data_IF_269333816935
#
_entry.id   IF_269333816935
#
_cell.length_a   1.000
_cell.length_b   1.000
_cell.length_c   1.000
_cell.angle_alpha   90.00
_cell.angle_beta   90.00
_cell.angle_gamma   90.00
#
_symmetry.space_group_name_H-M   'P 1'
#
loop_
_entity.id
_entity.type
_entity.pdbx_description
1 polymer ?
#
# COMPACT_ATOMS: atom_id res chain seq x y z
N UNK A 1 22.65 46.67 -32.56
CA UNK A 1 21.70 47.66 -33.33
C UNK A 1 20.17 47.69 -33.11
N UNK A 2 19.54 49.02 -32.70
CA UNK A 2 17.96 48.44 -32.64
C UNK A 2 16.92 47.44 -32.60
N UNK A 3 16.14 47.60 -31.53
CA UNK A 3 14.84 47.10 -31.72
C UNK A 3 13.86 47.69 -31.11
N UNK A 4 13.00 48.52 -31.52
CA UNK A 4 12.25 49.67 -31.00
C UNK A 4 10.64 48.74 -30.61
N UNK A 5 9.71 49.28 -29.29
CA UNK A 5 9.00 49.55 -29.21
C UNK A 5 7.97 50.77 -29.79
N UNK A 6 6.59 50.71 -30.03
CA UNK A 6 5.68 50.77 -29.51
C UNK A 6 4.19 49.65 -29.51
N UNK A 7 2.94 50.05 -29.28
CA UNK A 7 2.17 51.38 -28.78
C UNK A 7 1.40 50.51 -28.09
N UNK A 8 0.70 50.95 -27.24
CA UNK A 8 -1.39 50.47 -26.99
C UNK A 8 -2.21 51.29 -27.64
N UNK A 9 -3.37 50.50 -27.93
CA UNK A 9 -4.80 51.04 -28.17
C UNK A 9 -5.84 49.76 -27.93
N UNK A 10 -6.68 50.45 -27.01
CA UNK A 10 -7.76 50.92 -26.45
C UNK A 10 -9.27 50.84 -27.27
N UNK A 11 -10.36 50.20 -26.74
CA UNK A 11 -11.72 50.96 -26.09
C UNK A 11 -12.69 49.82 -25.95
N UNK A 12 -13.46 50.06 -24.70
CA UNK A 12 -14.67 50.68 -24.64
C UNK A 12 -15.71 49.99 -25.44
N UNK A 13 -17.09 49.68 -24.60
CA UNK A 13 -17.61 49.76 -23.52
C UNK A 13 -18.62 48.91 -23.17
N UNK A 14 -19.30 48.79 -22.54
CA UNK A 14 -20.29 49.62 -21.56
C UNK A 14 -21.27 49.25 -20.53
N UNK A 15 -22.03 49.86 -19.67
CA UNK A 15 -22.99 48.74 -17.85
C UNK A 15 -23.92 48.75 -18.67
N UNK A 16 -24.80 47.30 -17.68
CA UNK A 16 -25.52 47.29 -16.71
C UNK A 16 -26.59 48.28 -16.99
N UNK A 17 -27.70 47.54 -16.12
CA UNK A 17 -28.67 47.80 -15.51
C UNK A 17 -29.67 46.76 -15.08
N UNK A 18 -30.28 46.39 -13.70
CA UNK A 18 -31.41 45.60 -13.38
C UNK A 18 -32.23 46.42 -13.57
N UNK A 19 -34.02 45.84 -13.51
CA UNK A 19 -35.03 45.69 -12.37
C UNK A 19 -36.07 45.01 -13.07
N UNK A 20 -37.04 44.83 -11.58
CA UNK A 20 -38.27 44.94 -11.69
C UNK A 20 -39.28 43.80 -12.36
N UNK A 21 -40.58 43.17 -11.55
CA UNK A 21 -41.60 42.32 -11.48
C UNK A 21 -42.73 43.20 -11.89
N UNK A 22 -43.84 43.04 -12.88
CA UNK A 22 -45.31 42.59 -12.37
C UNK A 22 -45.59 41.41 -12.64
N UNK A 23 -46.97 40.70 -12.46
CA UNK A 23 -48.05 41.86 -11.86
C UNK A 23 -48.83 40.40 -11.36
N UNK A 24 -50.19 40.73 -10.53
CA UNK A 24 -51.08 39.81 -10.29
C UNK A 24 -52.56 39.85 -10.63
N UNK A 25 -53.15 38.95 -11.39
CA UNK A 25 -54.76 38.17 -11.61
C UNK A 25 -54.87 37.33 -11.89
N UNK A 26 -56.13 36.20 -12.22
CA UNK A 26 -57.44 37.06 -11.87
C UNK A 26 -58.04 35.68 -11.64
N UNK A 27 -59.62 35.91 -11.26
CA UNK A 27 -60.39 35.34 -10.24
C UNK A 27 -60.86 34.12 -11.10
N UNK A 28 -61.41 33.11 -10.39
CA UNK A 28 -62.50 32.79 -10.06
C UNK A 28 -62.83 32.03 -9.00
N UNK A 29 -64.42 31.77 -8.62
CA UNK A 29 -64.79 31.08 -7.53
C UNK A 29 -65.95 30.32 -7.90
N UNK A 30 -66.30 29.12 -7.53
CA UNK A 30 -67.39 27.94 -7.75
C UNK A 30 -67.11 26.81 -6.45
N UNK A 31 -68.56 27.36 -5.97
CA UNK A 31 -69.12 26.68 -4.84
C UNK A 31 -70.61 25.89 -4.98
N UNK A 32 -70.07 24.41 -4.67
CA UNK A 32 -71.75 23.46 -4.08
C UNK A 32 -70.64 22.02 -3.59
N UNK A 33 -71.20 21.74 -2.64
CA UNK A 33 -71.59 20.36 -2.16
C UNK A 33 -71.06 19.26 -1.25
N UNK A 34 -70.61 18.95 -0.04
CA UNK A 34 -70.00 18.26 0.39
C UNK A 34 -71.47 17.31 0.39
N UNK A 35 -71.44 15.97 0.83
CA UNK A 35 -70.33 14.96 0.96
C UNK A 35 -70.43 13.95 0.82
N UNK A 36 -69.63 13.10 -0.11
CA UNK A 36 -69.89 11.23 0.20
C UNK A 36 -68.53 10.37 0.96
N UNK A 37 -68.32 9.19 1.54
CA UNK A 37 -67.39 8.59 1.89
C UNK A 37 -66.84 7.46 0.82
N UNK A 38 -65.36 7.41 1.14
CA UNK A 38 -64.49 6.58 0.88
C UNK A 38 -63.34 7.13 0.58
N UNK A 39 -63.06 6.07 1.66
CA UNK A 39 -61.45 5.41 2.20
C UNK A 39 -60.29 5.44 1.77
N UNK A 40 -59.32 6.19 2.55
CA UNK A 40 -57.72 6.03 2.83
C UNK A 40 -57.08 5.81 1.94
N UNK A 41 -56.15 7.01 1.38
CA UNK A 41 -54.76 7.76 1.60
C UNK A 41 -54.05 8.15 2.61
N UNK A 42 -54.08 8.12 3.58
CA UNK A 42 -53.17 8.59 4.49
C UNK A 42 -51.44 8.78 4.59
N UNK A 43 -51.40 9.84 3.70
CA UNK A 43 -50.14 10.30 3.61
C UNK A 43 -49.45 10.36 4.48
N UNK A 44 -48.82 9.22 5.05
CA UNK A 44 -47.67 8.92 6.42
C UNK A 44 -46.25 9.53 6.05
N UNK A 45 -46.16 10.87 5.91
CA UNK A 45 -44.89 11.50 5.79
C UNK A 45 -44.20 11.94 6.69
N UNK A 46 -44.39 10.63 8.01
CA UNK A 46 -43.65 11.00 9.43
C UNK A 46 -42.38 10.91 8.64
N UNK A 47 -41.42 11.81 8.28
CA UNK A 47 -40.10 11.38 8.28
C UNK A 47 -39.63 11.87 9.48
N UNK A 48 -39.30 10.54 10.63
CA UNK A 48 -38.94 10.88 11.74
C UNK A 48 -37.79 11.47 12.02
N UNK A 49 -37.77 12.51 12.60
CA UNK A 49 -36.89 13.14 13.11
C UNK A 49 -36.55 12.19 14.21
N UNK A 50 -35.95 10.75 14.49
CA UNK A 50 -35.25 9.96 15.16
C UNK A 50 -34.13 10.75 15.82
N UNK A 51 -33.63 11.68 16.39
CA UNK A 51 -32.42 11.93 17.26
C UNK A 51 -31.81 10.52 17.16
N UNK A 52 -30.92 11.04 16.35
CA UNK A 52 -29.53 9.79 16.56
C UNK A 52 -29.38 9.10 17.77
N UNK A 53 -29.53 7.24 17.68
CA UNK A 53 -28.86 7.30 18.94
C UNK A 53 -27.20 7.26 18.89
N UNK A 54 -26.73 8.66 19.74
CA UNK A 54 -25.35 8.04 20.23
C UNK A 54 -25.21 6.97 21.45
N UNK A 55 -24.39 6.30 21.24
CA UNK A 55 -23.77 5.57 22.41
C UNK A 55 -22.10 5.72 21.78
N UNK A 56 -21.66 5.40 22.49
CA UNK A 56 -19.79 5.58 22.41
C UNK A 56 -19.18 3.80 23.10
N UNK A 57 -18.41 3.99 21.50
CA UNK A 57 -17.45 2.58 21.39
C UNK A 57 -16.30 3.52 22.52
N UNK A 58 -15.69 2.47 23.84
CA UNK A 58 -14.89 2.81 24.75
C UNK A 58 -13.61 1.60 24.14
N UNK A 59 -12.52 2.02 23.91
CA UNK A 59 -11.40 1.14 23.89
C UNK A 59 -10.56 1.69 24.87
N UNK A 60 -9.33 0.64 25.58
CA UNK A 60 -8.12 1.12 26.08
C UNK A 60 -6.98 1.69 25.51
N UNK A 61 -6.48 2.13 26.18
CA UNK A 61 -5.39 2.77 25.52
C UNK A 61 -4.62 3.43 27.08
N UNK A 62 -3.73 2.14 26.72
CA UNK A 62 -2.70 1.89 28.17
C UNK A 62 -3.70 2.41 29.65
N UNK A 63 -3.58 3.07 30.81
CA UNK A 63 -4.36 3.75 31.55
C UNK A 63 -5.53 4.36 31.28
N UNK A 64 -5.73 4.85 29.72
CA UNK A 64 -6.79 5.97 29.59
C UNK A 64 -8.04 4.95 29.21
N UNK A 65 -9.53 5.28 28.68
CA UNK A 65 -10.11 4.89 27.97
C UNK A 65 -10.26 5.99 26.99
N UNK A 66 -10.41 5.25 25.27
CA UNK A 66 -10.88 6.25 24.10
C UNK A 66 -12.29 5.95 24.31
N UNK A 67 -12.95 7.10 24.14
CA UNK A 67 -14.29 7.33 23.83
C UNK A 67 -14.62 8.07 23.08
N UNK A 68 -14.87 7.31 21.72
CA UNK A 68 -15.38 7.49 20.64
C UNK A 68 -17.18 7.69 20.10
N UNK A 69 -17.87 8.56 20.00
CA UNK A 69 -19.29 9.03 19.79
C UNK A 69 -19.14 7.55 18.41
N UNK A 70 -20.45 6.55 18.76
CA UNK A 70 -21.18 6.24 17.24
C UNK A 70 -22.78 6.07 16.93
N UNK A 71 -23.15 6.03 16.13
CA UNK A 71 -24.26 5.88 15.62
C UNK A 71 -24.92 4.50 16.07
N UNK A 72 -25.66 4.62 16.97
CA UNK A 72 -26.20 3.31 17.53
C UNK A 72 -27.02 1.99 16.51
N UNK A 73 -27.42 3.02 15.79
CA UNK A 73 -28.29 2.35 14.36
C UNK A 73 -27.79 1.79 13.75
N UNK A 74 -26.76 2.70 13.08
CA UNK A 74 -25.34 2.37 11.86
C UNK A 74 -24.49 1.06 12.87
N UNK A 75 -24.23 0.97 14.02
CA UNK A 75 -23.42 -0.16 14.65
C UNK A 75 -24.10 -1.28 14.65
N UNK A 76 -25.27 -1.20 15.18
CA UNK A 76 -26.38 -2.57 14.87
C UNK A 76 -26.60 -3.33 14.11
N UNK A 77 -26.24 -2.60 12.69
CA UNK A 77 -26.25 -3.22 11.40
C UNK A 77 -25.43 -3.85 10.51
N UNK A 78 -24.03 -3.12 10.92
CA UNK A 78 -22.82 -3.38 10.25
C UNK A 78 -21.87 -4.24 10.96
N UNK A 79 -21.79 -3.93 12.76
CA UNK A 79 -20.66 -4.82 13.34
C UNK A 79 -21.31 -5.57 14.10
N UNK A 80 -21.54 -6.65 13.78
CA UNK A 80 -22.38 -7.60 14.83
C UNK A 80 -22.22 -7.97 16.13
N UNK A 81 -20.47 -7.90 16.37
CA UNK A 81 -19.83 -8.10 17.59
C UNK A 81 -20.35 -6.73 18.49
N UNK A 82 -21.15 -5.93 18.00
CA UNK A 82 -21.20 -4.59 18.79
C UNK A 82 -22.46 -4.64 19.94
N UNK A 83 -23.17 -5.66 19.81
CA UNK A 83 -24.20 -5.80 20.60
C UNK A 83 -23.43 -6.71 21.58
N UNK A 84 -22.70 -7.71 21.38
CA UNK A 84 -21.66 -8.57 22.42
C UNK A 84 -21.47 -7.72 23.35
N UNK A 85 -20.10 -6.53 22.64
CA UNK A 85 -19.06 -5.26 23.70
C UNK A 85 -20.39 -5.45 24.94
N UNK A 86 -19.13 -5.79 26.19
CA UNK A 86 -19.82 -5.13 27.27
C UNK A 86 -19.83 -4.38 27.43
N UNK A 87 -21.26 -3.30 27.96
CA UNK A 87 -22.37 -2.14 28.36
C UNK A 87 -21.25 -2.05 29.63
N UNK A 88 -20.94 -0.65 29.61
CA UNK A 88 -20.95 0.19 31.07
C UNK A 88 -21.35 1.23 31.99
N UNK A 89 -23.08 1.31 31.35
CA UNK A 89 -23.60 2.42 31.63
C UNK A 89 -23.71 3.06 30.69
N UNK A 90 -24.40 4.21 30.37
CA UNK A 90 -24.79 5.37 29.70
C UNK A 90 -24.51 5.28 28.16
N UNK A 91 -25.01 4.34 27.66
CA UNK A 91 -25.01 3.21 26.07
C UNK A 91 -23.06 3.34 25.79
N UNK A 92 -22.40 3.44 27.11
CA UNK A 92 -20.42 3.22 26.56
C UNK A 92 -21.05 1.77 26.77
N UNK A 93 -19.93 1.31 25.73
CA UNK A 93 -19.42 -0.46 25.25
C UNK A 93 -17.65 -0.48 25.29
N UNK A 94 -17.58 -1.44 26.13
CA UNK A 94 -16.24 -1.24 26.28
C UNK A 94 -16.19 -2.72 24.97
N UNK A 95 -15.32 -2.10 23.70
CA UNK A 95 -14.71 -3.55 22.76
C UNK A 95 -13.52 -4.55 23.68
N UNK A 96 -13.88 -6.00 23.04
CA UNK A 96 -12.70 -7.10 22.81
C UNK A 96 -11.71 -6.43 22.30
N UNK A 97 -10.69 -5.68 21.71
CA UNK A 97 -9.78 -5.26 21.29
C UNK A 97 -8.24 -6.73 20.49
N UNK A 98 -8.96 -7.46 21.27
CA UNK A 98 -7.45 -8.58 20.75
C UNK A 98 -6.53 -8.59 21.09
N UNK A 99 -5.90 -7.12 22.38
CA UNK A 99 -4.21 -7.15 22.83
C UNK A 99 -3.95 -5.72 21.45
N UNK A 100 -4.97 -4.99 20.62
CA UNK A 100 -4.32 -4.06 20.04
C UNK A 100 -3.88 -2.90 21.16
N UNK A 101 -2.60 -2.17 20.83
CA UNK A 101 -2.31 -1.34 21.16
C UNK A 101 -2.74 0.08 20.57
N UNK A 102 -3.92 0.95 21.12
CA UNK A 102 -3.86 2.17 20.93
C UNK A 102 -3.03 3.34 21.45
N UNK A 103 -1.85 3.22 22.18
CA UNK A 103 -0.88 3.91 22.33
C UNK A 103 -0.52 4.39 21.16
N UNK A 104 -0.31 3.40 20.37
CA UNK A 104 0.02 3.38 18.36
C UNK A 104 -0.54 4.50 17.72
N UNK A 105 -0.51 5.74 17.67
CA UNK A 105 -1.56 6.76 16.74
C UNK A 105 -2.01 5.86 15.76
N UNK A 106 -1.35 4.97 14.78
CA UNK A 106 -1.88 4.50 13.58
C UNK A 106 -3.25 3.41 13.86
N UNK A 107 -3.10 2.55 15.17
CA UNK A 107 -4.34 2.43 15.59
C UNK A 107 -5.32 3.38 15.76
N UNK A 108 -5.04 3.75 16.51
CA UNK A 108 -6.42 4.77 16.88
C UNK A 108 -6.87 5.66 15.58
N UNK A 109 -5.57 5.96 14.07
CA UNK A 109 -5.99 6.21 12.93
C UNK A 109 -7.10 5.19 12.31
N UNK A 110 -6.58 3.97 12.59
CA UNK A 110 -6.81 2.89 12.10
C UNK A 110 -8.81 2.45 12.33
N UNK A 111 -8.76 3.14 13.13
CA UNK A 111 -10.19 2.82 14.45
C UNK A 111 -11.06 3.93 14.00
N UNK A 112 -10.33 5.24 13.56
CA UNK A 112 -11.27 6.31 13.10
C UNK A 112 -11.56 6.40 11.68
N UNK A 113 -10.91 5.51 10.87
CA UNK A 113 -11.56 5.29 9.63
C UNK A 113 -12.12 3.74 9.36
N UNK A 114 -11.97 3.14 9.88
CA UNK A 114 -13.12 2.06 10.13
C UNK A 114 -14.24 2.33 10.62
N UNK A 115 -14.49 3.23 11.77
CA UNK A 115 -15.77 3.90 12.25
C UNK A 115 -16.65 5.13 11.11
N UNK A 116 -15.71 5.44 10.53
CA UNK A 116 -15.80 6.40 9.80
C UNK A 116 -16.47 5.69 8.13
N UNK A 117 -16.21 4.68 7.91
CA UNK A 117 -16.78 3.65 6.35
C UNK A 117 -17.92 2.95 7.42
N UNK A 118 -17.99 3.15 8.39
CA UNK A 118 -19.29 1.94 9.22
C UNK A 118 -20.34 3.03 9.14
N UNK A 119 -20.08 4.45 9.20
CA UNK A 119 -20.93 5.53 9.74
C UNK A 119 -21.58 6.08 8.00
N UNK A 120 -20.57 5.88 6.56
CA UNK A 120 -20.83 5.58 5.49
C UNK A 120 -20.35 7.20 5.24
N UNK A 121 -18.91 7.66 5.81
CA UNK A 121 -18.95 8.64 5.61
C UNK A 121 -17.36 8.57 4.54
N UNK A 122 -17.70 9.25 3.35
CA UNK A 122 -16.71 9.30 1.97
C UNK A 122 -16.19 8.11 1.80
N UNK A 123 -14.91 8.56 0.67
CA UNK A 123 -14.33 7.18 0.43
C UNK A 123 -12.91 7.34 0.73
N UNK A 124 -12.73 6.44 2.03
CA UNK A 124 -11.16 5.99 2.41
C UNK A 124 -10.09 6.09 1.48
N UNK A 125 -9.40 7.15 1.11
CA UNK A 125 -8.34 7.30 0.28
C UNK A 125 -6.99 6.43 1.23
N UNK A 126 -6.72 5.86 0.42
CA UNK A 126 -5.83 4.16 0.93
C UNK A 126 -4.33 4.93 0.30
N UNK A 127 -4.14 6.07 -0.43
CA UNK A 127 -2.96 6.43 -0.86
C UNK A 127 -2.09 6.96 0.20
N UNK A 128 -0.78 6.46 0.27
CA UNK A 128 0.40 7.06 1.44
C UNK A 128 0.21 6.53 2.78
N UNK A 129 -0.98 5.74 3.05
CA UNK A 129 -1.26 4.46 3.95
C UNK A 129 0.31 3.81 4.62
N UNK A 130 0.67 3.88 5.84
CA UNK A 130 1.83 2.64 6.11
C UNK A 130 1.42 1.27 6.21
N UNK A 131 2.46 0.17 6.16
CA UNK A 131 2.15 -1.13 6.28
C UNK A 131 1.05 -1.27 7.22
N UNK A 132 1.48 -0.49 8.79
CA UNK A 132 1.32 -0.81 10.25
C UNK A 132 -0.61 -0.18 10.15
N UNK A 133 -0.65 1.08 9.38
CA UNK A 133 -2.17 1.54 9.21
C UNK A 133 -2.36 0.40 8.86
N UNK A 134 -2.37 -0.13 7.68
CA UNK A 134 -3.13 -1.18 7.14
C UNK A 134 -3.19 -2.17 7.79
N UNK A 135 -2.57 -2.69 8.50
CA UNK A 135 -2.59 -3.73 9.36
C UNK A 135 -3.54 -3.62 10.56
N UNK A 136 -3.64 -2.60 11.23
CA UNK A 136 -4.59 -2.37 12.59
C UNK A 136 -6.19 -1.67 11.64
N UNK A 137 -6.12 -1.17 10.58
CA UNK A 137 -7.50 -1.30 9.56
C UNK A 137 -8.02 -2.87 9.48
N UNK A 138 -7.26 -3.72 9.47
CA UNK A 138 -7.44 -5.37 8.98
C UNK A 138 -8.16 -5.55 10.71
N UNK A 139 -7.04 -5.15 11.68
CA UNK A 139 -7.20 -6.13 12.62
C UNK A 139 -8.76 -5.31 13.15
N UNK A 140 -8.95 -4.17 13.38
CA UNK A 140 -10.21 -3.45 14.00
C UNK A 140 -10.96 -3.65 12.65
N UNK A 141 -11.06 -4.35 11.94
CA UNK A 141 -12.43 -5.00 11.08
C UNK A 141 -12.81 -6.46 11.07
N UNK A 142 -11.23 -6.76 11.90
CA UNK A 142 -11.26 -8.08 12.49
C UNK A 142 -12.53 -8.08 13.57
N UNK A 143 -11.93 -7.45 14.36
CA UNK A 143 -13.16 -7.31 15.76
C UNK A 143 -14.27 -6.17 15.59
N UNK A 144 -14.41 -5.59 14.76
CA UNK A 144 -15.35 -4.96 14.43
C UNK A 144 -16.55 -5.65 13.68
N UNK A 145 -15.92 -6.39 12.42
CA UNK A 145 -16.57 -6.55 11.36
C UNK A 145 -17.47 -8.03 11.60
N UNK A 146 -18.11 -8.32 10.57
CA UNK A 146 -18.84 -10.01 10.75
C UNK A 146 -17.85 -11.33 10.89
N UNK A 147 -17.66 -11.92 12.48
CA UNK A 147 -16.66 -12.82 12.72
C UNK A 147 -16.48 -14.12 11.51
N UNK A 148 -17.28 -14.27 10.94
CA UNK A 148 -17.06 -15.56 9.49
C UNK A 148 -16.66 -14.62 8.29
N UNK A 149 -15.62 -13.19 8.52
CA UNK A 149 -15.00 -12.30 7.65
C UNK A 149 -14.01 -12.54 7.42
N UNK A 150 -13.23 -13.56 8.73
CA UNK A 150 -11.77 -13.47 8.78
C UNK A 150 -11.58 -15.22 9.54
N UNK A 151 -11.74 -16.35 9.11
CA UNK A 151 -11.35 -18.01 9.16
C UNK A 151 -10.48 -18.43 9.12
N UNK A 152 -9.17 -18.92 8.79
CA UNK A 152 -8.58 -20.25 9.12
C UNK A 152 -8.10 -20.37 7.68
N UNK A 153 -6.80 -20.81 6.59
CA UNK A 153 -6.63 -21.66 5.82
C UNK A 153 -6.02 -23.07 6.25
N UNK A 154 -7.91 -23.55 6.12
CA UNK A 154 -7.72 -24.85 6.51
C UNK A 154 -9.62 -25.50 6.72
N UNK A 155 -10.05 -24.45 6.31
CA UNK A 155 -11.94 -24.88 6.39
C UNK A 155 -12.14 -25.37 4.41
N UNK A 156 -12.64 -26.40 4.24
CA UNK A 156 -13.09 -26.52 3.40
C UNK A 156 -14.59 -26.11 2.73
N UNK A 157 -14.01 -25.21 1.41
CA UNK A 157 -14.89 -24.08 0.73
C UNK A 157 -16.73 -24.60 0.53
N UNK A 158 -16.32 -26.26 0.62
CA UNK A 158 -18.18 -26.29 0.43
C UNK A 158 -18.94 -26.14 1.88
N UNK A 159 -17.95 -25.86 3.04
CA UNK A 159 -18.90 -25.81 4.32
C UNK A 159 -19.43 -24.33 4.78
N UNK A 160 -19.08 -23.52 3.60
CA UNK A 160 -19.63 -21.79 3.76
C UNK A 160 -20.62 -21.76 3.14
N UNK A 161 -21.42 -22.97 2.17
CA UNK A 161 -22.82 -22.63 1.37
C UNK A 161 -24.59 -22.38 2.12
N UNK A 162 -24.42 -22.45 3.31
CA UNK A 162 -25.63 -22.47 4.50
C UNK A 162 -25.49 -20.94 5.43
N UNK A 163 -25.47 -19.57 4.52
CA UNK A 163 -26.23 -18.50 5.04
C UNK A 163 -26.03 -17.40 3.88
N UNK A 164 -26.88 -16.98 3.00
CA UNK A 164 -26.75 -16.07 1.74
C UNK A 164 -26.70 -14.57 2.06
N UNK A 165 -25.00 -14.54 2.86
CA UNK A 165 -24.84 -13.06 2.72
C UNK A 165 -23.25 -13.24 2.30
N UNK A 166 -23.02 -12.30 1.38
CA UNK A 166 -21.62 -12.08 0.33
C UNK A 166 -21.15 -11.42 1.37
N UNK A 167 -19.92 -12.11 2.67
CA UNK A 167 -18.92 -11.38 3.53
C UNK A 167 -17.84 -9.91 2.47
N UNK A 168 -18.68 -9.14 1.89
CA UNK A 168 -17.58 -8.18 1.55
C UNK A 168 -17.24 -7.77 2.66
N UNK A 169 -16.21 -7.47 2.56
CA UNK A 169 -15.48 -6.62 3.52
C UNK A 169 -15.64 -5.04 3.71
N UNK A 170 -14.99 -3.97 4.69
CA UNK A 170 -15.41 -2.74 4.72
C UNK A 170 -14.72 -1.95 3.63
N UNK A 171 -13.80 -2.53 3.42
CA UNK A 171 -12.45 -1.79 2.65
C UNK A 171 -12.39 -2.63 0.97
N UNK A 172 -12.13 -1.40 -0.45
CA UNK A 172 -11.57 -1.77 -1.66
C UNK A 172 -10.30 -2.53 -1.28
N UNK A 173 -10.54 -3.80 -1.64
CA UNK A 173 -8.88 -4.94 -1.97
C UNK A 173 -8.40 -4.63 -3.21
N UNK A 174 -8.93 -4.03 -4.11
CA UNK A 174 -8.34 -2.94 -5.23
C UNK A 174 -7.34 -2.11 -4.63
N UNK A 175 -8.04 -1.35 -3.70
CA UNK A 175 -7.40 0.07 -3.75
C UNK A 175 -6.20 -0.15 -2.56
N UNK A 176 -6.50 -1.11 -1.57
CA UNK A 176 -5.49 -1.87 -0.96
C UNK A 176 -3.95 -2.53 -1.07
N UNK A 177 -4.45 -3.18 -2.29
CA UNK A 177 -3.49 -3.84 -3.51
C UNK A 177 -3.12 -2.85 -4.48
N UNK A 178 -3.34 -1.77 -5.17
CA UNK A 178 -2.74 -0.34 -5.46
C UNK A 178 -2.10 0.08 -4.71
N UNK A 179 -2.20 0.86 -3.57
CA UNK A 179 -1.44 1.23 -2.38
C UNK A 179 -0.36 0.51 -1.95
N UNK A 180 -0.04 -0.99 -1.61
CA UNK A 180 0.57 -1.42 -1.59
C UNK A 180 1.99 -1.82 -2.90
N UNK A 181 1.52 -1.83 -4.13
CA UNK A 181 2.45 -2.22 -5.00
C UNK A 181 2.87 -0.69 -5.69
N UNK A 182 2.03 0.23 -4.89
CA UNK A 182 2.76 1.58 -5.24
C UNK A 182 3.92 2.43 -4.07
N UNK A 183 3.30 1.66 -2.55
CA UNK A 183 4.67 1.40 -1.65
C UNK A 183 5.79 0.55 -2.08
N UNK A 184 5.72 -0.29 -2.69
CA UNK A 184 7.08 -1.29 -3.39
C UNK A 184 7.43 -0.07 -3.96
N UNK A 185 6.89 0.28 -4.98
CA UNK A 185 7.31 1.04 -6.42
C UNK A 185 8.29 2.12 -5.34
N UNK A 186 7.57 3.13 -4.82
CA UNK A 186 8.25 4.22 -3.90
C UNK A 186 9.35 3.91 -3.36
N UNK A 187 9.58 3.11 -2.46
CA UNK A 187 10.34 2.47 -1.95
C UNK A 187 12.12 2.65 -2.66
N UNK A 188 11.96 2.79 -4.17
CA UNK A 188 13.02 2.11 -5.31
C UNK A 188 13.46 0.53 -5.24
N UNK A 189 13.96 0.76 -3.42
CA UNK A 189 15.08 -0.79 -3.12
C UNK A 189 13.58 -1.54 -2.40
N UNK A 190 12.88 -2.69 -2.91
CA UNK A 190 11.64 -3.34 -2.32
C UNK A 190 12.19 -3.79 -1.31
N UNK A 191 13.30 -4.20 -0.55
CA UNK A 191 13.69 -4.63 0.38
C UNK A 191 13.70 -3.58 1.71
N UNK A 192 13.34 -2.08 0.74
CA UNK A 192 13.58 -0.94 2.02
C UNK A 192 12.39 -0.54 2.60
N UNK A 193 11.56 -1.21 2.08
CA UNK A 193 9.46 -1.13 2.70
C UNK A 193 9.77 -1.85 4.33
N UNK A 194 9.77 -1.01 5.12
CA UNK A 194 9.52 -1.21 6.12
C UNK A 194 8.04 -1.63 6.57
N UNK A 195 8.27 -2.67 7.94
CA UNK A 195 6.95 -3.70 7.99
C UNK A 195 6.29 -4.00 6.70
N UNK A 196 7.01 -4.54 6.00
CA UNK A 196 6.98 -5.17 4.64
C UNK A 196 6.22 -6.80 5.43
N UNK A 197 6.68 -6.97 6.27
CA UNK A 197 6.01 -8.61 7.10
C UNK A 197 4.89 -8.76 7.46
N UNK A 198 4.04 -7.25 8.00
CA UNK A 198 3.04 -6.93 7.92
C UNK A 198 1.95 -6.63 7.08
N UNK A 199 2.38 -6.57 5.32
CA UNK A 199 1.85 -6.57 4.93
C UNK A 199 2.02 -7.81 4.01
N UNK A 200 2.36 -9.01 4.22
CA UNK A 200 2.46 -10.35 4.14
C UNK A 200 1.09 -10.62 5.26
N UNK A 201 0.67 -10.24 6.10
CA UNK A 201 -0.24 -10.39 7.53
C UNK A 201 -1.40 -9.89 6.29
N UNK A 202 -0.85 -8.68 5.96
CA UNK A 202 -2.44 -7.76 5.35
C UNK A 202 -2.87 -8.49 3.78
N UNK A 203 -1.86 -9.08 3.27
CA UNK A 203 -1.99 -9.48 1.64
C UNK A 203 -2.80 -11.16 1.94
N UNK A 204 -2.48 -12.00 3.07
CA UNK A 204 -3.03 -13.05 3.33
C UNK A 204 -4.44 -13.14 3.67
N UNK A 205 -4.38 -12.03 5.04
CA UNK A 205 -6.09 -11.92 5.31
C UNK A 205 -7.13 -11.28 4.00
N UNK A 206 -6.32 -11.14 3.34
CA UNK A 206 -7.24 -9.92 2.03
C UNK A 206 -7.46 -10.87 0.60
N UNK A 207 -6.61 -12.30 0.87
CA UNK A 207 -6.52 -13.38 -0.13
C UNK A 207 -5.69 -12.55 -1.35
N UNK A 208 -4.96 -11.56 -1.38
CA UNK A 208 -4.42 -10.91 -2.51
C UNK A 208 -3.21 -11.28 -2.82
N UNK A 209 -3.39 -12.66 -3.22
CA UNK A 209 -1.84 -13.56 -4.27
C UNK A 209 -1.19 -12.88 -4.75
N UNK A 210 -1.53 -11.76 -5.66
CA UNK A 210 -0.34 -11.28 -6.34
C UNK A 210 0.86 -10.26 -5.67
N UNK A 211 -0.46 -9.77 -4.49
CA UNK A 211 1.06 -9.19 -3.36
C UNK A 211 1.28 -9.92 -2.38
N UNK A 212 0.93 -11.28 -2.17
CA UNK A 212 1.86 -12.00 -1.64
C UNK A 212 2.65 -12.52 -1.93
N UNK A 213 2.47 -13.44 -3.38
CA UNK A 213 3.99 -12.90 -4.52
C UNK A 213 4.99 -12.03 -4.16
N UNK A 214 4.80 -10.98 -4.14
CA UNK A 214 5.38 -9.88 -4.39
C UNK A 214 6.16 -9.87 -2.91
N UNK A 215 5.36 -10.30 -2.08
CA UNK A 215 6.29 -10.25 -0.09
C UNK A 215 7.11 -11.51 -0.43
N UNK A 216 7.02 -12.56 -1.02
CA UNK A 216 7.64 -13.39 -0.43
C UNK A 216 9.20 -13.72 -1.58
N UNK A 217 8.88 -12.93 -2.67
CA UNK A 217 10.05 -12.63 -3.66
C UNK A 217 11.32 -11.93 -3.48
N UNK A 218 10.25 -10.60 -2.28
CA UNK A 218 11.61 -10.38 -1.59
C UNK A 218 11.63 -10.68 0.13
N UNK A 219 11.10 -11.59 0.75
CA UNK A 219 11.29 -12.45 2.00
C UNK A 219 12.56 -12.93 1.61
N UNK A 220 12.31 -13.82 0.93
CA UNK A 220 13.61 -14.84 0.01
C UNK A 220 15.25 -14.17 0.28
N UNK A 221 14.66 -12.78 0.13
CA UNK A 221 16.16 -11.90 -0.16
C UNK A 221 17.40 -12.11 0.99
N UNK A 222 16.46 -11.71 2.53
CA UNK A 222 17.03 -12.05 3.96
C UNK A 222 17.25 -13.32 4.07
N UNK A 223 16.70 -14.59 3.76
CA UNK A 223 17.16 -15.58 4.24
C UNK A 223 18.41 -15.77 3.50
N UNK A 224 19.30 -16.85 4.81
CA UNK A 224 20.46 -17.62 4.43
C UNK A 224 20.09 -18.69 3.39
N UNK A 225 21.67 -19.36 2.47
CA UNK A 225 20.95 -20.22 2.11
C UNK A 225 20.30 -21.77 2.61
N UNK A 226 20.60 -22.27 3.40
CA UNK A 226 20.18 -23.32 4.18
C UNK A 226 18.87 -22.98 4.97
N UNK A 227 18.42 -21.78 4.98
CA UNK A 227 17.36 -21.51 6.40
C UNK A 227 15.93 -20.87 5.52
N UNK A 228 14.90 -21.60 5.64
CA UNK A 228 13.58 -21.13 5.50
C UNK A 228 12.87 -20.28 6.36
N UNK A 229 13.47 -20.04 7.42
CA UNK A 229 13.44 -19.01 8.20
C UNK A 229 13.46 -17.81 8.30
N UNK A 230 12.77 -16.84 8.32
CA UNK A 230 12.99 -15.45 8.05
C UNK A 230 14.30 -15.04 9.20
N UNK A 231 15.49 -14.06 9.40
CA UNK A 231 16.18 -13.94 9.99
C UNK A 231 15.55 -13.03 11.41
N UNK A 232 15.85 -13.13 12.76
CA UNK A 232 15.42 -12.53 13.65
C UNK A 232 15.56 -10.96 13.56
N UNK A 233 16.80 -10.76 12.74
CA UNK A 233 16.98 -9.67 12.48
C UNK A 233 16.30 -8.74 11.61
N UNK A 234 15.27 -9.03 10.68
CA UNK A 234 14.22 -9.03 10.05
C UNK A 234 13.15 -8.79 10.84
N UNK A 235 12.77 -8.98 12.09
CA UNK A 235 11.79 -8.40 13.00
C UNK A 235 11.28 -7.39 12.86
N UNK A 236 12.52 -6.37 13.32
CA UNK A 236 12.66 -4.69 13.81
C UNK A 236 11.30 -4.80 14.46
N UNK A 237 10.39 -3.76 14.16
CA UNK A 237 9.55 -3.33 15.78
C UNK A 237 8.16 -4.40 15.73
N UNK A 238 8.52 -5.62 15.31
CA UNK A 238 7.36 -6.38 15.21
C UNK A 238 6.73 -7.15 16.24
N UNK A 239 6.08 -7.01 16.94
CA UNK A 239 5.55 -7.88 18.35
C UNK A 239 5.33 -8.81 18.45
N UNK A 240 5.95 -10.11 19.32
CA UNK A 240 5.99 -11.61 19.34
C UNK A 240 4.34 -11.99 18.70
N UNK A 241 3.25 -11.52 19.24
CA UNK A 241 2.16 -12.15 18.33
C UNK A 241 2.05 -12.26 17.52
N UNK A 242 2.78 -11.02 16.32
CA UNK A 242 2.29 -10.54 15.18
C UNK A 242 3.76 -11.67 14.54
N UNK A 243 4.49 -11.31 14.86
CA UNK A 243 5.90 -12.00 14.47
C UNK A 243 5.03 -13.70 14.37
N UNK A 244 4.95 -14.35 15.33
CA UNK A 244 4.37 -15.42 15.28
C UNK A 244 3.58 -15.88 14.28
N UNK A 245 2.65 -15.19 13.94
CA UNK A 245 1.31 -15.24 12.98
C UNK A 245 2.07 -15.34 11.46
N UNK A 246 3.46 -14.40 11.53
CA UNK A 246 4.43 -14.32 10.12
C UNK A 246 5.20 -15.95 9.95
N UNK A 247 5.83 -16.52 11.22
CA UNK A 247 6.10 -17.82 10.86
C UNK A 247 5.12 -18.56 10.44
N UNK A 248 3.99 -18.85 10.73
CA UNK A 248 3.03 -19.52 10.83
C UNK A 248 2.44 -19.77 9.06
N UNK A 249 2.58 -18.27 8.71
CA UNK A 249 2.50 -18.33 7.01
C UNK A 249 3.45 -19.07 5.99
N UNK A 250 4.70 -19.65 6.67
CA UNK A 250 5.71 -20.27 6.17
C UNK A 250 5.49 -19.45 4.58
N UNK A 251 6.37 -18.35 4.89
CA UNK A 251 6.39 -17.54 3.10
C UNK A 251 7.54 -17.40 2.74
N UNK A 252 8.57 -18.92 2.95
CA UNK A 252 9.98 -19.16 2.29
C UNK A 252 9.80 -20.58 1.87
N UNK A 253 9.75 -20.93 0.52
CA UNK A 253 9.70 -22.76 -0.13
C UNK A 253 11.12 -22.45 -0.66
N UNK A 254 11.45 -23.29 -1.34
CA UNK A 254 12.29 -24.36 -2.15
C UNK A 254 12.45 -23.81 -3.40
N UNK A 255 11.49 -23.02 -4.14
CA UNK A 255 11.47 -22.67 -5.13
C UNK A 255 12.31 -20.89 -4.69
N UNK A 256 11.42 -20.38 -4.10
CA UNK A 256 12.33 -19.12 -3.92
C UNK A 256 13.55 -19.17 -2.99
N UNK A 257 13.97 -19.87 -2.48
CA UNK A 257 15.42 -20.22 -2.58
C UNK A 257 16.33 -20.76 -3.71
N UNK A 258 15.54 -21.07 -4.76
CA UNK A 258 16.66 -21.08 -5.87
C UNK A 258 16.27 -20.44 -6.75
N UNK A 259 15.10 -19.34 -7.07
CA UNK A 259 14.98 -17.95 -7.31
C UNK A 259 16.10 -16.96 -6.55
N UNK A 260 16.80 -16.92 -5.05
CA UNK A 260 17.18 -16.14 -3.96
C UNK A 260 18.72 -16.27 -5.06
N UNK A 261 19.36 -17.67 -4.96
CA UNK A 261 20.54 -18.44 -5.66
C UNK A 261 21.05 -17.84 -7.15
N UNK A 262 19.63 -17.74 -8.07
CA UNK A 262 19.63 -17.18 -9.75
C UNK A 262 19.82 -15.69 -8.93
N UNK A 263 19.45 -14.95 -8.35
CA UNK A 263 19.38 -13.10 -8.19
C UNK A 263 21.03 -13.03 -8.18
N UNK A 264 21.80 -14.13 -7.55
CA UNK A 264 23.18 -13.63 -7.09
C UNK A 264 24.08 -13.86 -8.35
N UNK A 265 23.53 -14.50 -9.59
CA UNK A 265 24.56 -15.04 -10.43
C UNK A 265 24.06 -14.40 -11.46
N UNK A 266 22.62 -13.49 -11.00
CA UNK A 266 22.43 -12.48 -12.32
C UNK A 266 23.35 -11.00 -11.98
N UNK A 267 23.57 -11.00 -10.73
CA UNK A 267 24.06 -10.00 -9.84
C UNK A 267 25.69 -9.62 -10.19
N UNK A 268 26.20 -10.95 -10.29
CA UNK A 268 27.62 -11.16 -10.45
C UNK A 268 27.49 -11.07 -11.85
N UNK A 269 26.96 -11.65 -12.73
CA UNK A 269 26.79 -11.36 -14.22
C UNK A 269 26.35 -9.83 -14.85
N UNK A 270 26.16 -8.91 -14.61
CA UNK A 270 25.87 -7.59 -14.55
C UNK A 270 27.00 -6.48 -13.77
N UNK A 271 27.41 -7.09 -12.88
CA UNK A 271 28.88 -6.12 -12.03
C UNK A 271 29.85 -6.65 -13.59
N UNK A 272 29.84 -7.75 -13.84
CA UNK A 272 31.21 -8.25 -14.66
C UNK A 272 30.90 -7.54 -15.88
N UNK A 273 30.00 -7.32 -16.40
CA UNK A 273 29.09 -6.69 -18.18
C UNK A 273 30.02 -5.41 -17.82
N UNK A 274 29.41 -4.75 -16.60
CA UNK A 274 29.87 -3.14 -16.51
C UNK A 274 31.18 -2.96 -16.67
N UNK A 275 32.11 -3.59 -15.58
CA UNK A 275 33.52 -4.10 -15.47
C UNK A 275 34.11 -3.69 -16.64
N UNK A 276 33.58 -4.84 -17.70
CA UNK A 276 34.26 -4.85 -19.40
C UNK A 276 33.51 -3.56 -19.90
N UNK A 277 32.19 -3.48 -20.17
CA UNK A 277 31.58 -2.07 -20.56
C UNK A 277 32.28 -0.93 -20.68
N UNK A 278 32.55 -0.86 -19.04
CA UNK A 278 33.71 0.22 -18.63
C UNK A 278 35.05 0.56 -19.18
N UNK A 279 35.64 -0.72 -18.97
CA UNK A 279 37.29 -0.69 -19.69
C UNK A 279 37.11 -0.11 -21.64
N UNK A 280 36.10 -0.82 -21.81
CA UNK A 280 36.27 -1.08 -23.37
C UNK A 280 36.25 0.06 -23.70
N UNK A 281 34.94 1.09 -23.34
CA UNK A 281 34.32 2.51 -23.51
C UNK A 281 35.85 3.38 -23.55
N UNK A 282 36.30 3.12 -22.66
CA UNK A 282 37.54 4.07 -21.92
C UNK A 282 38.71 3.60 -22.92
N UNK A 283 38.94 2.36 -23.51
CA UNK A 283 39.89 1.92 -24.34
C UNK A 283 39.44 2.50 -25.77
N UNK A 284 38.20 3.23 -25.95
CA UNK A 284 37.91 3.57 -27.39
C UNK A 284 37.21 2.46 -28.03
N UNK A 285 37.12 1.15 -27.60
CA UNK A 285 37.16 -0.30 -28.19
C UNK A 285 35.16 -0.26 -28.52
N UNK A 286 34.86 0.06 -29.32
CA UNK A 286 33.63 0.09 -29.40
C UNK A 286 33.25 -1.81 -29.54
N UNK A 287 31.60 -2.10 -28.93
CA UNK A 287 31.46 -3.44 -28.38
C UNK A 287 30.70 -3.34 -30.00
N UNK A 288 31.00 -5.44 -29.97
CA UNK A 288 30.13 -5.87 -31.15
C UNK A 288 28.40 -5.16 -31.15
N UNK A 289 27.79 -5.99 -32.07
CA UNK A 289 26.49 -6.43 -31.82
C UNK A 289 25.80 -7.41 -30.50
N UNK A 290 26.71 -8.41 -30.42
CA UNK A 290 26.27 -9.33 -29.71
C UNK A 290 26.60 -8.83 -27.93
N UNK A 291 27.57 -8.45 -28.04
CA UNK A 291 27.78 -7.88 -26.41
C UNK A 291 26.99 -6.47 -26.12
N UNK A 292 26.95 -5.22 -27.49
CA UNK A 292 25.77 -4.49 -27.14
C UNK A 292 24.31 -5.27 -26.59
N UNK A 293 24.13 -5.93 -27.51
CA UNK A 293 22.65 -6.67 -26.96
C UNK A 293 22.89 -7.53 -25.51
N UNK A 294 23.68 -8.18 -25.28
CA UNK A 294 24.36 -9.05 -24.35
C UNK A 294 24.07 -7.11 -22.74
N UNK A 295 24.47 -6.20 -23.51
CA UNK A 295 24.30 -5.09 -22.56
C UNK A 295 23.06 -4.38 -22.61
N UNK A 296 22.23 -4.46 -23.21
CA UNK A 296 20.57 -3.84 -23.30
C UNK A 296 19.68 -5.29 -22.16
N UNK A 297 19.97 -6.35 -22.90
CA UNK A 297 19.47 -7.45 -21.60
C UNK A 297 19.62 -7.08 -20.33
N UNK A 298 20.57 -6.93 -19.78
CA UNK A 298 21.23 -7.02 -18.35
C UNK A 298 20.53 -5.16 -18.15
N UNK A 299 20.39 -4.40 -18.69
CA UNK A 299 20.39 -2.79 -18.37
C UNK A 299 21.40 -2.92 -18.37
N UNK A 300 22.77 -3.14 -18.79
CA UNK A 300 24.01 -2.14 -17.84
C UNK A 300 24.30 -1.13 -18.79
N UNK A 301 23.85 -1.15 -20.29
CA UNK A 301 23.66 -0.14 -21.37
C UNK A 301 23.71 1.14 -20.66
N UNK A 302 24.99 2.18 -20.65
CA UNK A 302 24.48 3.72 -20.51
C UNK A 302 23.41 4.12 -20.74
N UNK A 303 22.69 5.09 -20.62
CA UNK A 303 21.45 6.15 -21.37
C UNK A 303 22.37 7.20 -21.38
N UNK A 304 21.64 8.40 -22.28
CA UNK A 304 21.90 10.00 -22.38
C UNK A 304 21.96 10.79 -21.27
N UNK A 305 21.23 9.95 -20.18
CA UNK A 305 21.21 10.33 -18.71
C UNK A 305 22.50 10.13 -17.77
N UNK A 306 23.21 8.69 -17.89
CA UNK A 306 24.03 8.11 -17.12
C UNK A 306 25.30 9.52 -16.69
N UNK A 307 25.91 9.33 -15.87
CA UNK A 307 27.04 9.62 -15.63
C UNK A 307 27.69 8.83 -16.13
N UNK A 308 29.02 9.20 -16.90
CA UNK A 308 29.90 8.19 -17.10
C UNK A 308 30.85 7.60 -16.11
N UNK A 309 30.52 6.52 -15.54
CA UNK A 309 31.74 5.94 -14.78
C UNK A 309 33.14 6.04 -15.23
N UNK A 310 34.24 6.05 -14.62
CA UNK A 310 35.44 5.85 -15.26
C UNK A 310 35.54 4.26 -14.44
N UNK A 311 36.47 3.75 -15.16
CA UNK A 311 37.18 2.50 -14.83
C UNK A 311 37.74 2.56 -13.51
N UNK A 312 38.74 3.31 -13.25
CA UNK A 312 39.32 3.73 -11.96
C UNK A 312 38.54 4.13 -10.71
N UNK A 313 37.09 4.70 -11.23
CA UNK A 313 36.23 5.15 -10.12
C UNK A 313 35.57 3.48 -9.97
N UNK A 314 34.66 3.31 -10.74
CA UNK A 314 34.05 1.51 -10.95
C UNK A 314 34.82 0.61 -10.39
N UNK A 315 36.10 0.20 -10.56
CA UNK A 315 37.01 -0.32 -9.66
C UNK A 315 37.29 0.00 -8.34
N UNK A 316 37.20 1.07 -8.09
CA UNK A 316 38.17 1.42 -6.52
C UNK A 316 36.95 1.05 -5.90
N UNK A 317 35.53 1.57 -6.11
CA UNK A 317 34.19 0.78 -4.74
C UNK A 317 34.09 -0.13 -5.47
N UNK A 318 34.29 -1.24 -6.35
CA UNK A 318 34.01 -2.92 -6.59
C UNK A 318 35.13 -3.52 -5.65
N UNK A 319 36.60 -2.84 -5.35
CA UNK A 319 37.55 -3.07 -4.13
C UNK A 319 37.34 -2.83 -2.86
N UNK A 320 36.87 -1.48 -2.51
CA UNK A 320 36.27 -0.94 -0.97
C UNK A 320 35.14 -1.86 -0.39
N UNK A 321 34.12 -2.27 -1.57
CA UNK A 321 33.11 -2.90 -1.14
C UNK A 321 33.09 -4.49 -1.35
N UNK A 322 34.84 -4.81 -1.22
CA UNK A 322 34.51 -6.05 -1.04
C UNK A 322 34.30 -7.19 -1.91
N UNK A 323 33.78 -6.95 -3.15
CA UNK A 323 33.03 -7.46 -4.51
C UNK A 323 34.10 -7.84 -5.32
N UNK A 324 35.55 -7.21 -5.41
CA UNK A 324 37.07 -7.93 -6.20
C UNK A 324 37.72 -8.92 -5.53
N UNK A 325 37.61 -9.86 -6.51
CA UNK A 325 37.29 -9.80 -7.32
C UNK A 325 35.81 -10.67 -7.55
N UNK A 326 35.36 -10.31 -8.72
CA UNK A 326 33.60 -10.95 -8.73
C UNK A 326 33.33 -12.35 -8.51
N UNK A 327 33.17 -12.81 -7.51
CA UNK A 327 33.13 -13.96 -6.73
C UNK A 327 31.34 -14.33 -6.37
N UNK A 328 30.99 -14.88 -7.13
CA UNK A 328 29.56 -15.02 -6.68
C UNK A 328 29.30 -15.72 -4.94
N UNK A 329 30.36 -16.78 -5.03
CA UNK A 329 30.12 -17.87 -3.96
C UNK A 329 30.31 -17.23 -2.55
N UNK A 330 30.73 -16.17 -2.77
CA UNK A 330 31.40 -15.50 -1.67
C UNK A 330 30.17 -14.42 -0.81
N UNK A 331 28.78 -14.57 -1.61
CA UNK A 331 27.67 -13.84 -1.43
C UNK A 331 26.22 -15.29 -1.02
N UNK A 332 26.48 -15.99 -0.96
CA UNK A 332 25.18 -17.20 -1.48
C UNK A 332 24.61 -17.46 -0.51
N UNK A 333 25.59 -16.65 1.00
CA UNK A 333 24.65 -16.93 2.03
C UNK A 333 24.14 -15.48 2.31
N UNK A 334 24.22 -14.49 2.06
CA UNK A 334 24.07 -13.04 2.00
C UNK A 334 23.42 -12.43 0.73
N UNK A 335 22.16 -12.36 0.37
CA UNK A 335 21.85 -11.69 -0.56
C UNK A 335 21.22 -10.05 -0.27
N UNK A 336 21.28 -10.15 0.69
CA UNK A 336 20.40 -9.15 1.05
C UNK A 336 21.79 -7.88 1.33
N UNK A 337 23.06 -8.70 2.05
CA UNK A 337 24.41 -8.05 2.08
C UNK A 337 24.89 -7.47 1.08
N UNK A 338 24.87 -8.56 -0.13
CA UNK A 338 25.26 -7.57 -1.39
C UNK A 338 24.44 -6.90 -1.92
N UNK A 339 22.76 -7.24 -1.96
CA UNK A 339 22.44 -5.72 -2.18
C UNK A 339 22.21 -4.30 -1.38
N UNK A 340 22.88 -4.66 -0.14
CA UNK A 340 23.44 -3.27 0.62
C UNK A 340 24.64 -2.84 0.03
N UNK A 341 25.48 -3.53 -0.20
CA UNK A 341 26.98 -2.88 -0.73
C UNK A 341 26.61 -2.96 -2.59
N UNK A 342 25.83 -2.89 -2.84
CA UNK A 342 25.32 -2.74 -4.23
C UNK A 342 24.55 -1.21 -4.10
N UNK A 343 23.69 -1.04 -3.63
CA UNK A 343 23.30 0.41 -2.83
C UNK A 343 24.67 0.89 -2.26
N UNK A 344 25.64 0.70 -1.64
CA UNK A 344 26.24 1.96 -0.88
C UNK A 344 27.40 2.42 -2.32
N UNK A 345 27.57 1.37 -3.15
CA UNK A 345 28.34 2.19 -4.63
C UNK A 345 27.41 3.00 -5.31
N UNK A 346 25.88 2.59 -5.51
CA UNK A 346 25.71 3.42 -5.92
C UNK A 346 25.21 5.01 -5.82
N UNK A 347 24.72 4.63 -4.32
CA UNK A 347 24.73 6.11 -3.75
C UNK A 347 26.14 7.07 -3.21
N UNK A 348 26.99 6.65 -3.37
CA UNK A 348 28.36 6.98 -3.41
C UNK A 348 28.55 7.35 -4.86
N UNK A 349 28.45 6.78 -5.88
CA UNK A 349 28.74 7.16 -7.48
C UNK A 349 27.77 8.25 -7.90
N UNK A 350 26.57 8.19 -7.53
CA UNK A 350 25.47 9.55 -8.01
C UNK A 350 25.79 10.70 -7.46
N UNK A 351 26.26 11.44 -7.12
CA UNK A 351 26.94 12.54 -5.91
C UNK A 351 26.13 13.89 -7.06
N UNK A 352 25.49 14.44 -7.31
CA UNK A 352 24.74 15.25 -7.60
C UNK A 352 24.01 15.23 -9.72
N UNK A 353 23.86 13.91 -9.17
CA UNK A 353 22.67 12.83 -10.15
C UNK A 353 21.83 12.11 -9.53
N UNK A 354 21.17 11.71 -10.86
CA UNK A 354 20.06 10.71 -10.83
C UNK A 354 20.48 9.63 -11.56
N UNK A 355 20.85 8.97 -12.17
CA UNK A 355 21.53 7.63 -12.99
C UNK A 355 22.42 8.03 -13.33
N UNK A 356 23.56 6.68 -13.25
CA UNK A 356 24.70 5.48 -13.96
C UNK A 356 23.81 4.67 -14.18
N UNK A 357 24.93 3.46 -15.23
CA UNK A 357 24.81 2.38 -15.30
C UNK A 357 24.63 1.11 -13.65
N UNK A 358 24.76 1.63 -13.10
CA UNK A 358 24.69 0.44 -11.74
C UNK A 358 23.32 1.01 -11.49
N UNK A 359 22.28 1.99 -11.15
CA UNK A 359 21.16 2.30 -11.08
C UNK A 359 19.99 1.51 -12.41
N UNK A 360 20.74 1.56 -13.02
CA UNK A 360 20.01 0.56 -14.52
C UNK A 360 19.91 -1.16 -14.35
N UNK A 361 21.16 -1.56 -13.73
CA UNK A 361 21.44 -2.76 -13.22
C UNK A 361 20.24 -2.95 -12.05
N UNK A 362 20.08 -2.18 -11.02
CA UNK A 362 19.22 -2.37 -9.92
C UNK A 362 17.97 -2.16 -10.34
N UNK A 363 17.56 -1.10 -11.14
CA UNK A 363 16.36 -1.33 -11.49
C UNK A 363 15.77 -2.80 -12.72
N UNK A 364 16.49 -3.04 -13.41
CA UNK A 364 16.65 -4.37 -13.77
C UNK A 364 16.47 -5.42 -12.86
N UNK A 365 17.24 -6.09 -12.19
CA UNK A 365 17.01 -6.67 -10.90
C UNK A 365 16.07 -6.17 -10.16
N UNK A 366 15.57 -5.36 -10.01
CA UNK A 366 13.46 -5.08 -9.14
C UNK A 366 12.82 -5.65 -10.00
N UNK A 367 12.91 -5.57 -11.97
CA UNK A 367 12.22 -5.52 -12.76
C UNK A 367 11.56 -7.13 -12.81
N UNK A 368 13.00 -7.91 -12.29
CA UNK A 368 13.15 -9.09 -12.57
C UNK A 368 12.33 -9.84 -10.68
N UNK A 369 12.17 -9.23 -9.72
CA UNK A 369 11.16 -9.29 -8.74
C UNK A 369 9.87 -9.13 -9.02
N UNK A 370 9.58 -8.31 -9.89
CA UNK A 370 8.17 -7.94 -10.16
C UNK A 370 7.32 -8.78 -11.49
N UNK A 371 8.41 -9.03 -12.17
CA UNK A 371 7.92 -9.71 -13.44
C UNK A 371 7.75 -11.05 -12.82
N UNK A 372 7.02 -11.71 -12.93
CA UNK A 372 6.86 -13.21 -13.30
C UNK A 372 6.51 -13.36 -14.54
N UNK A 373 7.82 -15.03 -14.60
CA UNK A 373 7.64 -15.49 -15.94
C UNK A 373 6.84 -15.35 -16.81
N UNK A 374 6.86 -14.74 -18.43
CA UNK A 374 5.75 -14.98 -19.43
C UNK A 374 5.99 -15.72 -20.20
#
# INVERSE_FOLDING_TARGET
MSRRKPRKRKNTTTMVKNKETPTENESSNSTRDRPYNTRSVSHCLSQSNRVKRTSTLCVPKGDEILSIPVDEDRMNRICPPWRQFKLLGDRKRMADTNGMDFGDERATDALRIVLDIVHGKEVVNYENSSPRLLFYILEVHAWLGHPKATYSSGMDPKMVGAQGAQCSPFFDKDAISRCIFGMASRAKYLYRVKDWLLLALVADKLGLHNVIQLVLDNLCLFCRADKRQLPKEARDCIKDRDWTRIQDLRLIDKALLKKREFYVEKIFKGLRLLSHQVLYFEGGILPNEEIFNTYQDYKVAACSYCRSLSSDEFHRELITAHLWPLCAETYKEGVIDLLHVIRDMEESTLVGRHCNQLTHLYDHLRQMCTETER
#
